data_IF_139964278866
#
_entry.id   IF_139964278866
#
_cell.length_a   1.000
_cell.length_b   1.000
_cell.length_c   1.000
_cell.angle_alpha   90.00
_cell.angle_beta   90.00
_cell.angle_gamma   90.00
#
_symmetry.space_group_name_H-M   'P 1'
#
loop_
_entity.id
_entity.type
_entity.pdbx_description
1 polymer ?
#
# COMPACT_ATOMS: atom_id res chain seq x y z
N UNK A 1 14.83 16.91 -35.24
CA UNK A 1 13.44 17.15 -34.83
C UNK A 1 12.64 16.66 -35.74
N UNK A 2 12.10 15.38 -35.78
CA UNK A 2 11.27 14.74 -36.60
C UNK A 2 9.49 15.14 -36.30
N UNK A 3 9.24 15.87 -37.34
CA UNK A 3 7.89 16.55 -37.48
C UNK A 3 6.51 15.65 -37.81
N UNK A 4 6.59 14.11 -37.55
CA UNK A 4 5.76 13.24 -37.36
C UNK A 4 5.82 12.16 -36.82
N UNK A 5 4.01 12.06 -36.30
CA UNK A 5 3.01 11.54 -35.40
C UNK A 5 3.32 9.78 -35.88
N UNK A 6 3.64 9.26 -35.11
CA UNK A 6 3.46 7.74 -35.63
C UNK A 6 2.47 7.26 -34.86
N UNK A 7 1.17 7.39 -35.60
CA UNK A 7 0.11 6.65 -35.04
C UNK A 7 0.33 4.81 -35.06
N UNK A 8 1.07 4.04 -35.61
CA UNK A 8 1.24 2.51 -35.12
C UNK A 8 1.81 2.63 -33.60
N UNK A 9 2.20 3.39 -32.94
CA UNK A 9 2.95 3.09 -31.62
C UNK A 9 2.16 3.62 -30.64
N UNK A 10 0.29 3.78 -31.27
CA UNK A 10 -0.58 4.21 -30.39
C UNK A 10 -0.98 2.38 -29.61
N UNK A 11 -1.25 2.83 -27.92
CA UNK A 11 -1.44 1.40 -27.22
C UNK A 11 -3.70 2.25 -26.94
N UNK A 12 -4.03 1.42 -26.71
CA UNK A 12 -5.11 1.23 -26.16
C UNK A 12 -4.97 1.72 -24.87
N UNK A 13 -5.88 2.90 -24.39
CA UNK A 13 -5.65 3.39 -22.89
C UNK A 13 -6.61 2.36 -21.87
N UNK A 14 -5.54 1.60 -21.45
CA UNK A 14 -6.30 0.85 -20.55
C UNK A 14 -6.32 1.81 -18.98
N UNK A 15 -7.62 2.12 -18.55
CA UNK A 15 -7.72 2.41 -17.11
C UNK A 15 -7.16 1.86 -16.05
N UNK A 16 -6.61 2.71 -15.21
CA UNK A 16 -5.94 1.99 -14.14
C UNK A 16 -6.39 1.66 -12.77
N UNK A 17 -5.99 0.04 -12.85
CA UNK A 17 -6.77 -0.14 -11.66
C UNK A 17 -6.75 0.83 -10.13
N UNK A 18 -7.78 1.43 -9.92
CA UNK A 18 -7.90 2.19 -8.23
C UNK A 18 -7.94 1.11 -7.23
N UNK A 19 -8.11 0.08 -7.35
CA UNK A 19 -7.69 -0.98 -6.18
C UNK A 19 -6.43 -1.18 -5.93
N UNK A 20 -5.55 -1.51 -6.93
CA UNK A 20 -4.27 -1.96 -7.24
C UNK A 20 -3.14 -0.16 -6.35
N UNK A 21 -4.17 0.33 -6.77
CA UNK A 21 -3.31 1.58 -6.92
C UNK A 21 -3.98 2.80 -6.24
N UNK A 22 -4.53 2.96 -4.79
CA UNK A 22 -4.85 3.97 -4.56
C UNK A 22 -3.77 5.17 -4.09
N UNK A 23 -4.57 6.20 -4.11
CA UNK A 23 -3.74 7.62 -3.68
C UNK A 23 -2.75 8.64 -4.94
N UNK A 24 -2.62 7.85 -6.17
CA UNK A 24 -1.57 8.51 -6.93
C UNK A 24 -0.62 9.51 -6.23
N UNK A 25 0.27 9.31 -4.87
CA UNK A 25 1.09 10.23 -4.58
C UNK A 25 2.52 9.82 -5.23
N UNK A 26 3.52 11.00 -5.22
CA UNK A 26 4.14 10.74 -5.93
C UNK A 26 5.50 10.01 -5.42
N UNK A 27 5.30 9.30 -4.16
CA UNK A 27 6.31 8.75 -3.51
C UNK A 27 5.63 7.32 -3.34
N UNK A 28 4.39 7.02 -4.06
CA UNK A 28 3.67 5.68 -3.87
C UNK A 28 4.35 5.47 -5.42
N UNK A 29 5.06 6.09 -6.09
CA UNK A 29 5.30 5.90 -7.76
C UNK A 29 7.01 6.03 -8.10
N UNK A 30 7.82 6.00 -6.95
CA UNK A 30 8.94 6.16 -7.22
C UNK A 30 9.32 4.58 -6.28
N UNK A 31 10.28 4.24 -7.18
CA UNK A 31 11.57 2.71 -6.71
C UNK A 31 12.37 3.86 -6.45
N UNK A 32 12.99 4.61 -5.28
CA UNK A 32 13.76 5.37 -4.74
C UNK A 32 13.96 4.27 -3.39
N UNK A 33 15.13 3.68 -3.50
CA UNK A 33 15.15 2.75 -2.22
C UNK A 33 15.89 3.45 -1.16
N UNK A 34 15.85 4.86 -1.17
CA UNK A 34 15.86 6.15 0.02
C UNK A 34 14.48 6.21 0.53
N UNK A 35 13.52 5.98 -0.02
CA UNK A 35 12.53 7.02 0.23
C UNK A 35 11.97 6.35 1.64
N UNK A 36 11.54 6.73 2.74
CA UNK A 36 11.59 5.79 3.99
C UNK A 36 9.93 4.93 3.22
N UNK A 37 10.36 3.71 3.68
CA UNK A 37 9.37 2.70 3.26
C UNK A 37 7.68 3.14 3.80
N UNK A 38 7.25 2.45 2.77
CA UNK A 38 5.68 2.29 3.12
C UNK A 38 4.66 2.38 4.43
N UNK A 39 6.09 2.75 5.88
CA UNK A 39 5.39 2.89 6.92
C UNK A 39 4.59 4.19 6.82
N UNK A 40 4.58 5.39 6.24
CA UNK A 40 3.92 6.14 6.34
C UNK A 40 2.54 6.54 5.74
N UNK A 41 2.50 5.55 4.94
CA UNK A 41 0.59 5.32 4.61
C UNK A 41 -0.13 4.90 5.53
N UNK A 42 0.28 4.43 6.65
CA UNK A 42 -0.82 3.30 7.27
C UNK A 42 -1.60 4.24 8.62
N UNK A 43 -2.46 4.55 8.44
CA UNK A 43 -3.31 5.05 9.74
C UNK A 43 -2.87 4.21 10.84
N UNK A 44 -3.80 3.05 11.19
CA UNK A 44 -3.81 2.33 12.23
C UNK A 44 -4.18 0.97 11.67
N UNK A 45 -3.70 -0.11 12.74
CA UNK A 45 -4.61 -1.38 12.38
C UNK A 45 -5.73 -1.21 13.54
N UNK A 46 -7.34 -1.77 12.77
CA UNK A 46 -8.05 -1.57 13.36
C UNK A 46 -8.79 -3.25 13.89
N UNK A 47 -8.47 -4.49 13.12
CA UNK A 47 -8.70 -5.48 13.61
C UNK A 47 -7.59 -6.86 13.29
N UNK A 48 -7.70 -7.87 14.00
CA UNK A 48 -7.01 -9.01 13.27
C UNK A 48 -7.83 -10.12 13.39
N UNK A 49 -7.57 -11.38 12.54
CA UNK A 49 -7.78 -12.42 12.84
C UNK A 49 -7.41 -14.02 12.08
N UNK A 50 -7.14 -14.64 12.49
CA UNK A 50 -6.04 -15.58 12.95
C UNK A 50 -5.24 -15.70 13.77
N UNK A 51 -4.08 -16.88 13.89
CA UNK A 51 -3.04 -17.02 14.34
C UNK A 51 -1.44 -17.34 13.73
N UNK A 52 -0.78 -16.56 14.83
CA UNK A 52 0.59 -16.32 14.43
C UNK A 52 0.85 -15.82 13.01
N UNK A 53 1.43 -17.02 12.56
CA UNK A 53 2.12 -16.36 10.82
C UNK A 53 1.05 -16.33 9.86
N UNK A 54 -0.30 -16.78 10.08
CA UNK A 54 -1.37 -17.06 9.10
C UNK A 54 -2.56 -15.95 9.67
N UNK A 55 -1.87 -14.85 10.49
CA UNK A 55 -3.07 -14.00 11.20
C UNK A 55 -2.66 -12.59 9.74
N UNK A 56 -4.18 -12.69 9.94
CA UNK A 56 -4.22 -11.11 8.50
C UNK A 56 -4.88 -10.29 9.79
N UNK A 57 -4.56 -9.02 9.21
CA UNK A 57 -5.02 -7.49 9.64
C UNK A 57 -5.39 -6.78 9.04
N UNK A 58 -6.49 -5.90 9.77
CA UNK A 58 -7.20 -4.94 9.13
C UNK A 58 -6.75 -3.65 8.93
N UNK A 59 -6.07 -3.25 8.17
CA UNK A 59 -5.37 -2.02 8.29
C UNK A 59 -6.02 -0.92 7.59
N UNK A 60 -5.86 0.41 8.10
CA UNK A 60 -6.48 1.47 7.58
C UNK A 60 -5.20 2.22 7.00
N UNK A 61 -5.42 2.45 6.47
CA UNK A 61 -4.74 4.24 5.43
C UNK A 61 -5.02 5.33 6.12
N UNK A 62 -4.07 6.25 5.35
CA UNK A 62 -3.87 7.74 5.51
C UNK A 62 -5.07 8.19 4.76
N UNK A 63 -5.50 7.05 3.38
CA UNK A 63 -6.06 8.06 2.44
C UNK A 63 -7.75 7.73 2.89
N UNK A 64 -8.00 6.41 4.17
CA UNK A 64 -9.14 5.72 4.79
C UNK A 64 -9.47 5.00 4.25
N UNK A 65 -8.65 4.49 2.73
CA UNK A 65 -9.16 2.61 2.32
C UNK A 65 -8.84 2.05 3.74
N UNK A 66 -9.13 0.80 3.94
CA UNK A 66 -8.80 -0.40 4.56
C UNK A 66 -9.29 -1.53 3.83
N UNK A 67 -7.99 -2.35 3.76
CA UNK A 67 -7.65 -3.32 3.53
C UNK A 67 -6.74 -4.61 4.52
N UNK A 68 -7.35 -6.22 4.01
CA UNK A 68 -6.67 -6.95 5.22
C UNK A 68 -5.17 -7.32 4.28
N UNK A 69 -4.49 -7.55 5.29
CA UNK A 69 -2.54 -7.79 5.10
C UNK A 69 -2.52 -8.70 5.81
N UNK A 70 -1.78 -9.71 5.18
CA UNK A 70 -0.42 -10.93 6.15
C UNK A 70 -0.02 -10.30 7.01
N UNK A 71 0.37 -11.04 8.44
CA UNK A 71 1.21 -11.01 8.99
C UNK A 71 2.65 -10.28 8.24
N UNK A 72 3.04 -11.18 7.58
CA UNK A 72 4.55 -10.90 6.57
C UNK A 72 4.64 -9.53 6.24
N UNK A 73 3.70 -8.75 5.72
CA UNK A 73 3.49 -7.80 5.28
C UNK A 73 3.10 -6.18 6.18
N UNK A 74 3.01 -6.80 7.31
CA UNK A 74 2.24 -5.77 8.66
C UNK A 74 4.11 -5.68 9.70
N UNK A 75 4.96 -7.12 9.51
CA UNK A 75 5.18 -7.07 10.70
C UNK A 75 6.59 -5.51 11.13
N UNK A 76 6.96 -5.09 9.62
CA UNK A 76 7.94 -3.81 10.44
C UNK A 76 6.39 -2.84 10.02
N UNK A 77 5.39 -2.94 10.23
CA UNK A 77 4.57 -1.54 10.53
C UNK A 77 4.82 -0.84 11.76
N UNK A 78 4.94 0.36 12.31
CA UNK A 78 5.23 0.82 13.54
C UNK A 78 3.81 0.38 14.05
N UNK A 79 2.61 0.73 13.14
CA UNK A 79 0.98 0.39 13.49
C UNK A 79 0.88 -0.63 13.87
N UNK A 80 1.79 -2.38 13.68
CA UNK A 80 1.54 -3.47 14.52
C UNK A 80 1.73 -3.35 16.00
N UNK A 81 3.05 -2.78 16.29
CA UNK A 81 3.50 -2.77 17.62
C UNK A 81 2.44 -1.98 18.29
N UNK A 82 2.00 -0.64 17.95
CA UNK A 82 1.29 0.31 19.06
C UNK A 82 -0.67 -0.85 18.95
N UNK A 83 -0.64 -1.59 18.03
CA UNK A 83 -2.21 -1.92 18.12
C UNK A 83 -1.50 -3.47 19.06
N UNK A 84 -0.24 -4.34 19.02
CA UNK A 84 -0.44 -4.99 20.41
C UNK A 84 0.10 -4.79 21.27
N UNK A 85 0.34 -3.43 21.45
CA UNK A 85 0.70 -2.51 22.65
C UNK A 85 -0.99 -2.75 23.19
N UNK A 86 -1.99 -1.79 22.68
CA UNK A 86 -3.08 -1.37 23.01
C UNK A 86 -3.74 -2.81 23.45
N UNK A 87 -3.50 -4.16 22.54
CA UNK A 87 -4.17 -5.46 23.27
C UNK A 87 -3.64 -5.41 24.45
N UNK A 88 -2.40 -4.98 24.79
CA UNK A 88 -1.53 -5.94 26.18
C UNK A 88 -0.66 -6.83 26.04
N UNK A 89 -0.11 -7.07 24.88
CA UNK A 89 0.42 -8.51 24.36
C UNK A 89 2.06 -7.76 24.29
#
# INVERSE_FOLDING_TARGET
IHNAFHASLLHAHVPNDNCLFPGRLHNQVTDDPNAPDTEWAVSKILNHQGLKTDAMFQVEWMSGDVTWLPYHQVNHLQALKAYLEALGV
#
